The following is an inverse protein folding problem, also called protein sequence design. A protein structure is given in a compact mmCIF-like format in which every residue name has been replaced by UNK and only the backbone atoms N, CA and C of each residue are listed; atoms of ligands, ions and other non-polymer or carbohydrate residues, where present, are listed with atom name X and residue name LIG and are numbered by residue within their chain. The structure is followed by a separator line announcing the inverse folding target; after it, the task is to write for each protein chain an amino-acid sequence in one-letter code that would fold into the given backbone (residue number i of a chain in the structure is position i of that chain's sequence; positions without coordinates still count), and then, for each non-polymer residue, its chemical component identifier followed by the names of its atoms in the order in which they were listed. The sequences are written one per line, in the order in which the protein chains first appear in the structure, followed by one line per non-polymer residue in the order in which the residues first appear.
data_IF_837775356428
#
_entry.id   IF_837775356428
#
_cell.length_a   1.000
_cell.length_b   1.000
_cell.length_c   1.000
_cell.angle_alpha   90.00
_cell.angle_beta   90.00
_cell.angle_gamma   90.00
#
_symmetry.space_group_name_H-M   'P 1'
#
loop_
_entity.id
_entity.type
_entity.pdbx_description
1 polymer ?
#
# COMPACT_ATOMS: atom_id res chain seq x y z
N UNK A 1 5.28 -13.87 -6.06
CA UNK A 1 6.49 -14.54 -5.52
C UNK A 1 7.49 -13.32 -6.09
N UNK A 2 7.73 -13.84 -7.29
CA UNK A 2 8.60 -13.03 -8.64
C UNK A 2 8.55 -11.89 -9.14
N UNK A 3 7.35 -11.79 -8.56
CA UNK A 3 6.88 -9.79 -9.24
C UNK A 3 6.73 -8.98 -8.67
N UNK A 4 6.83 -7.83 -8.85
CA UNK A 4 7.26 -6.54 -7.59
C UNK A 4 6.06 -6.37 -6.79
N UNK A 5 4.63 -6.48 -7.25
CA UNK A 5 3.12 -6.70 -6.88
C UNK A 5 2.76 -7.46 -6.80
N UNK A 6 1.66 -7.68 -5.76
CA UNK A 6 0.83 -8.77 -5.42
C UNK A 6 -0.51 -8.22 -5.21
N UNK A 7 -1.47 -8.13 -5.78
CA UNK A 7 -2.71 -7.19 -5.41
C UNK A 7 -4.01 -8.69 -5.81
N UNK A 8 -4.62 -9.22 -4.39
CA UNK A 8 -5.32 -10.28 -4.50
C UNK A 8 -6.61 -9.54 -3.92
N UNK A 9 -7.62 -10.37 -4.28
CA UNK A 9 -9.01 -9.56 -4.27
C UNK A 9 -9.90 -10.64 -2.93
N UNK A 10 -10.31 -10.03 -1.87
CA UNK A 10 -10.85 -10.33 -0.49
C UNK A 10 -12.35 -11.44 -0.87
N UNK A 11 -12.11 -12.96 0.06
CA UNK A 11 -13.05 -14.02 -0.17
C UNK A 11 -12.49 -14.94 -1.36
N UNK A 12 -11.48 -14.09 -2.89
CA UNK A 12 -11.58 -15.34 -3.94
C UNK A 12 -10.22 -14.97 -4.10
N UNK A 13 -9.16 -14.25 -3.54
CA UNK A 13 -7.61 -14.85 -3.94
C UNK A 13 -7.58 -15.72 -2.62
N UNK A 14 -6.43 -16.58 -2.95
CA UNK A 14 -6.42 -17.75 -1.98
C UNK A 14 -4.53 -17.85 -2.80
N UNK A 15 -3.69 -18.03 -1.81
CA UNK A 15 -1.86 -18.23 -2.58
C UNK A 15 -1.15 -19.47 -1.30
N UNK A 16 -0.79 -20.68 -1.47
CA UNK A 16 -0.63 -21.63 -0.36
C UNK A 16 0.74 -22.19 -1.43
N UNK A 17 1.76 -22.70 -0.60
CA UNK A 17 2.74 -23.84 -1.44
C UNK A 17 1.76 -25.03 -0.92
N UNK A 18 1.14 -25.25 0.32
CA UNK A 18 1.15 -26.56 0.54
C UNK A 18 -0.77 -26.50 1.15
N UNK A 19 -1.14 -27.32 0.54
CA UNK A 19 -2.74 -27.46 0.57
C UNK A 19 -3.24 -27.83 2.55
N UNK A 20 -4.53 -27.54 2.95
CA UNK A 20 -4.48 -27.55 3.83
C UNK A 20 -4.57 -28.78 4.56
N UNK A 21 -5.13 -29.98 3.57
CA UNK A 21 -5.20 -31.29 3.55
C UNK A 21 -4.15 -31.99 3.84
N UNK A 22 -2.78 -31.56 3.39
CA UNK A 22 -1.33 -31.93 3.88
C UNK A 22 -0.91 -31.81 4.91
N UNK A 23 -1.34 -30.06 5.38
CA UNK A 23 -1.07 -29.72 6.52
C UNK A 23 -1.82 -30.61 8.02
N UNK A 24 -2.68 -30.89 7.92
CA UNK A 24 -3.49 -31.67 8.37
C UNK A 24 -3.30 -32.97 8.67
N UNK A 25 -2.47 -33.82 7.77
CA UNK A 25 -2.18 -34.63 7.48
C UNK A 25 -0.65 -35.30 8.07
N UNK A 26 0.15 -33.97 8.03
CA UNK A 26 1.27 -33.96 8.32
C UNK A 26 1.48 -33.29 9.66
N UNK A 27 0.99 -32.21 9.60
CA UNK A 27 1.23 -31.59 11.58
C UNK A 27 -0.24 -31.70 12.48
N UNK A 28 -1.56 -31.94 11.71
CA UNK A 28 -2.35 -32.33 12.64
C UNK A 28 -2.79 -31.31 12.88
N UNK A 29 -2.66 -29.98 12.60
CA UNK A 29 -3.55 -28.76 12.67
C UNK A 29 -4.54 -28.82 11.21
N UNK A 30 -5.87 -28.53 11.86
CA UNK A 30 -7.07 -28.38 11.38
C UNK A 30 -6.85 -26.60 10.77
N UNK A 31 -6.81 -26.19 9.84
CA UNK A 31 -6.82 -24.79 9.01
C UNK A 31 -7.83 -24.99 7.88
N UNK A 32 -8.80 -23.63 7.80
CA UNK A 32 -9.22 -23.48 7.01
C UNK A 32 -8.20 -22.41 5.23
N UNK A 33 -9.01 -22.65 4.33
CA UNK A 33 -8.30 -21.89 3.00
C UNK A 33 -7.89 -20.50 3.05
N UNK A 34 -8.97 -19.86 3.71
CA UNK A 34 -8.67 -18.57 4.21
C UNK A 34 -8.04 -17.89 5.21
N UNK A 35 -7.56 -18.89 6.32
CA UNK A 35 -6.75 -18.50 7.36
C UNK A 35 -5.51 -19.00 6.70
N UNK A 36 -5.33 -20.16 6.39
CA UNK A 36 -4.02 -20.44 5.44
C UNK A 36 -2.96 -19.62 4.67
N UNK A 37 -4.10 -19.04 3.53
CA UNK A 37 -3.64 -18.63 2.62
C UNK A 37 -4.53 -17.64 1.76
N UNK A 38 -5.65 -16.96 2.71
CA UNK A 38 -6.41 -16.25 1.77
C UNK A 38 -6.32 -14.48 1.99
N UNK A 39 -6.52 -13.61 0.95
CA UNK A 39 -6.31 -12.22 1.13
C UNK A 39 -5.91 -11.61 2.04
N UNK A 40 -6.96 -11.81 3.09
CA UNK A 40 -6.16 -11.04 4.21
C UNK A 40 -5.21 -11.61 4.95
N UNK A 41 -4.90 -12.90 5.43
CA UNK A 41 -3.62 -13.44 5.78
C UNK A 41 -2.18 -12.75 5.32
N UNK A 42 -2.69 -12.96 3.75
CA UNK A 42 -1.72 -12.59 3.18
C UNK A 42 -1.30 -10.74 3.15
N UNK A 43 -2.39 -9.98 3.32
CA UNK A 43 -2.17 -8.50 3.57
C UNK A 43 -1.80 -7.88 4.77
N UNK A 44 -2.12 -8.94 6.06
CA UNK A 44 -1.85 -8.46 7.24
C UNK A 44 -0.90 -9.09 7.94
N UNK A 45 -0.63 -10.44 7.92
CA UNK A 45 0.50 -11.42 8.40
C UNK A 45 1.59 -11.43 8.07
N UNK A 46 1.75 -12.36 6.74
CA UNK A 46 2.55 -12.57 5.76
C UNK A 46 3.14 -11.46 4.94
N UNK A 47 2.77 -10.40 4.41
CA UNK A 47 2.98 -9.61 3.95
C UNK A 47 3.61 -9.85 1.91
N UNK A 48 2.70 -10.86 2.18
CA UNK A 48 3.05 -11.32 0.55
C UNK A 48 1.98 -10.67 -0.45
N UNK A 49 0.97 -10.24 -0.21
CA UNK A 49 -0.41 -9.38 -0.74
C UNK A 49 -0.14 -8.35 -0.33
N UNK A 50 0.55 -6.97 -1.36
CA UNK A 50 0.50 -5.66 -1.64
C UNK A 50 -0.98 -4.98 -1.09
N UNK A 51 -1.78 -5.09 -1.79
CA UNK A 51 -3.32 -4.36 -1.53
C UNK A 51 -3.97 -6.23 -1.63
N UNK A 52 -5.18 -5.65 -0.28
CA UNK A 52 -6.02 -6.20 -0.68
C UNK A 52 -7.32 -5.79 -1.22
N UNK A 53 -8.33 -5.84 -2.19
CA UNK A 53 -9.43 -5.51 -3.00
C UNK A 53 -10.30 -6.17 -2.52
N UNK A 54 -11.58 -5.23 -2.85
CA UNK A 54 -13.07 -5.84 -2.48
C UNK A 54 -13.46 -6.55 -2.90
N UNK A 55 -13.46 -6.44 -4.51
CA UNK A 55 -13.67 -7.19 -5.77
C UNK A 55 -12.85 -7.09 -7.21
N UNK A 56 -13.21 -7.06 -8.18
CA UNK A 56 -12.45 -7.57 -9.02
C UNK A 56 -12.56 -5.93 -9.91
N UNK A 57 -13.38 -5.39 -9.55
CA UNK A 57 -13.60 -3.87 -10.36
C UNK A 57 -12.66 -2.99 -9.84
N UNK A 58 -12.31 -3.19 -8.28
CA UNK A 58 -11.21 -2.18 -7.24
C UNK A 58 -10.06 -2.88 -7.78
N UNK A 59 -9.83 -4.00 -8.81
CA UNK A 59 -8.34 -4.62 -8.24
C UNK A 59 -8.02 -3.91 -9.49
N UNK A 60 -8.73 -3.77 -10.64
CA UNK A 60 -8.51 -3.26 -12.06
C UNK A 60 -8.23 -2.30 -12.11
N UNK A 61 -8.71 -1.21 -10.98
CA UNK A 61 -8.67 0.46 -10.86
C UNK A 61 -7.10 0.38 -9.67
N UNK A 62 -7.26 -0.65 -9.19
CA UNK A 62 -5.75 -0.51 -8.12
C UNK A 62 -4.39 -0.52 -9.56
N UNK A 63 -4.80 -1.61 -10.07
CA UNK A 63 -3.62 -1.91 -11.04
C UNK A 63 -3.58 -0.95 -12.19
N UNK A 64 -4.52 -0.40 -12.44
CA UNK A 64 -4.21 0.97 -13.47
C UNK A 64 -3.55 1.81 -12.55
N UNK A 65 -4.27 2.24 -11.58
CA UNK A 65 -3.34 3.03 -10.59
C UNK A 65 -1.85 3.09 -10.15
N UNK A 66 -1.68 2.27 -9.91
CA UNK A 66 0.18 1.79 -9.70
C UNK A 66 0.67 2.02 -10.98
N UNK A 67 -0.17 1.34 -11.81
CA UNK A 67 0.79 1.57 -13.37
C UNK A 67 0.89 2.99 -14.07
N UNK A 68 0.19 3.69 -13.19
CA UNK A 68 0.37 5.11 -13.45
C UNK A 68 1.29 6.23 -12.93
N UNK A 69 1.90 5.41 -11.93
CA UNK A 69 3.05 6.02 -11.05
C UNK A 69 4.71 5.35 -11.46
N UNK A 70 4.66 4.14 -12.43
CA UNK A 70 5.74 3.44 -12.64
C UNK A 70 5.72 3.34 -14.17
N UNK A 71 7.03 3.28 -14.48
CA UNK A 71 7.44 3.76 -15.80
C UNK A 71 7.50 2.48 -16.98
N UNK A 72 7.40 2.59 -18.18
CA UNK A 72 7.18 1.30 -18.92
C UNK A 72 8.16 0.31 -18.76
N UNK A 73 9.36 0.90 -18.20
CA UNK A 73 10.81 0.26 -18.46
C UNK A 73 11.55 1.26 -17.72
N UNK A 74 12.83 0.47 -17.03
CA UNK A 74 14.22 0.93 -16.47
C UNK A 74 14.70 1.71 -16.98
N UNK A 75 14.41 2.41 -18.24
CA UNK A 75 15.40 3.27 -19.01
C UNK A 75 14.90 4.64 -19.13
N UNK A 76 13.41 4.70 -18.78
CA UNK A 76 12.61 5.80 -18.79
C UNK A 76 12.46 6.03 -17.54
N UNK A 77 11.62 7.58 -17.78
CA UNK A 77 11.33 8.35 -16.27
C UNK A 77 9.81 7.86 -16.35
N UNK A 78 9.38 7.78 -15.10
CA UNK A 78 7.85 7.54 -14.80
C UNK A 78 6.91 8.64 -15.30
N UNK A 79 5.43 8.37 -16.01
CA UNK A 79 4.76 8.80 -16.50
C UNK A 79 4.67 10.54 -15.54
N UNK A 80 4.89 11.74 -16.34
CA UNK A 80 4.50 12.76 -16.01
C UNK A 80 2.88 13.16 -16.15
N UNK A 81 1.87 13.51 -15.25
CA UNK A 81 0.66 14.09 -15.17
C UNK A 81 0.83 15.28 -15.21
N UNK A 82 -0.39 16.29 -15.70
CA UNK A 82 -0.65 17.69 -15.65
C UNK A 82 -1.44 17.78 -14.03
N UNK A 83 -1.32 18.42 -13.41
CA UNK A 83 -1.31 18.34 -12.32
C UNK A 83 -2.03 20.24 -12.08
N UNK A 84 -3.12 20.66 -11.55
CA UNK A 84 -3.96 21.85 -11.41
C UNK A 84 -3.04 22.48 -9.68
N UNK A 85 -2.24 21.64 -8.66
CA UNK A 85 -2.28 21.96 -7.77
C UNK A 85 -0.83 22.97 -8.14
N UNK A 86 -0.55 23.91 -6.59
CA UNK A 86 0.22 24.74 -6.71
C UNK A 86 1.80 24.14 -6.19
N UNK A 87 2.82 24.35 -7.42
CA UNK A 87 4.14 23.87 -6.47
C UNK A 87 4.72 24.74 -5.17
N UNK A 88 3.99 25.93 -4.94
CA UNK A 88 4.42 26.50 -3.91
C UNK A 88 3.20 26.57 -3.24
N UNK A 89 2.64 25.61 -2.55
CA UNK A 89 1.19 25.56 -1.96
C UNK A 89 2.05 25.04 -0.27
N UNK A 90 1.34 26.09 0.76
CA UNK A 90 2.03 26.32 1.70
C UNK A 90 0.77 25.83 2.16
N UNK A 91 0.93 24.78 3.32
CA UNK A 91 0.18 24.33 4.34
C UNK A 91 0.35 24.85 5.87
N UNK A 92 0.05 25.78 6.55
CA UNK A 92 0.18 26.35 7.26
C UNK A 92 -0.30 25.16 8.84
N UNK A 93 -1.31 24.50 8.32
CA UNK A 93 -1.62 23.34 9.97
C UNK A 93 -0.39 22.32 9.82
N UNK A 94 0.40 21.94 8.69
CA UNK A 94 1.24 21.16 9.39
C UNK A 94 2.45 21.44 10.46
N UNK A 95 2.69 22.71 11.09
CA UNK A 95 3.26 22.90 12.35
C UNK A 95 2.29 22.60 13.68
N UNK A 96 0.73 22.03 13.19
CA UNK A 96 0.12 21.78 14.58
C UNK A 96 -0.21 19.99 14.24
N UNK A 97 0.77 19.41 13.40
CA UNK A 97 0.04 17.84 13.22
C UNK A 97 0.93 17.58 14.17
N UNK A 98 2.02 18.25 14.77
CA UNK A 98 3.21 17.35 15.30
C UNK A 98 2.98 17.46 16.53
N UNK A 99 3.04 16.99 17.37
CA UNK A 99 2.52 17.26 19.13
C UNK A 99 4.14 17.55 19.86
N UNK A 100 3.88 18.75 20.58
CA UNK A 100 4.89 19.41 21.03
C UNK A 100 5.65 18.14 22.06
N UNK A 101 4.26 17.29 22.93
CA UNK A 101 5.18 16.18 23.58
C UNK A 101 5.86 14.74 22.64
N UNK A 102 7.17 14.91 22.61
CA UNK A 102 7.76 13.95 22.18
C UNK A 102 7.21 12.51 22.38
N UNK A 103 6.48 12.33 23.62
CA UNK A 103 6.07 10.93 23.59
C UNK A 103 4.48 10.40 23.27
N UNK A 104 3.95 11.51 22.44
CA UNK A 104 2.77 11.42 21.98
C UNK A 104 2.37 11.36 20.27
N UNK A 105 2.59 10.33 19.94
CA UNK A 105 2.10 9.39 19.13
C UNK A 105 1.22 10.27 18.03
N UNK A 106 1.24 10.55 16.89
CA UNK A 106 0.39 10.97 15.66
C UNK A 106 0.86 10.69 14.71
N UNK A 107 -0.60 11.16 13.50
CA UNK A 107 -0.82 10.49 13.10
C UNK A 107 0.32 10.51 11.44
N UNK A 108 1.21 10.67 10.49
CA UNK A 108 1.78 10.27 9.87
C UNK A 108 0.69 10.87 8.50
N UNK A 109 -0.13 9.65 8.06
CA UNK A 109 -0.81 9.94 6.90
C UNK A 109 -1.42 11.61 6.62
N UNK A 110 -1.95 12.61 7.19
CA UNK A 110 -2.15 13.67 7.38
C UNK A 110 -0.91 14.58 6.72
N UNK A 111 0.31 14.70 7.59
CA UNK A 111 1.58 14.96 6.91
C UNK A 111 1.71 15.08 5.44
N UNK A 112 1.98 13.19 4.64
CA UNK A 112 2.18 13.10 3.51
C UNK A 112 1.34 13.53 2.52
N UNK A 113 -0.14 13.29 2.95
CA UNK A 113 -1.14 14.18 2.33
C UNK A 113 -1.40 15.01 2.09
N UNK A 114 -0.99 16.25 3.15
CA UNK A 114 -0.38 17.99 2.98
C UNK A 114 0.86 17.78 2.16
N UNK A 115 1.37 17.28 1.79
CA UNK A 115 2.94 17.60 0.88
C UNK A 115 2.60 16.76 -0.71
N UNK A 116 1.61 15.92 -0.83
CA UNK A 116 1.68 15.14 -1.97
C UNK A 116 0.54 16.14 -2.85
N UNK A 117 0.47 15.89 -4.24
CA UNK A 117 -0.37 16.67 -5.01
C UNK A 117 -1.68 16.16 -4.98
N UNK A 118 -2.91 17.18 -4.64
CA UNK A 118 -4.18 17.03 -5.19
C UNK A 118 -4.44 16.70 -3.42
N UNK A 119 -3.75 16.18 -2.32
CA UNK A 119 -3.56 14.99 -1.07
C UNK A 119 -4.00 13.97 -1.50
N UNK A 120 -3.14 13.23 -2.67
CA UNK A 120 -3.53 11.90 -3.09
C UNK A 120 -2.25 11.30 -2.74
N UNK A 121 -2.30 10.34 -1.53
CA UNK A 121 -1.39 9.31 -1.50
C UNK A 121 -1.92 7.92 -1.73
N UNK A 122 -0.59 6.88 -2.53
CA UNK A 122 -1.42 6.02 -2.98
C UNK A 122 -0.16 4.74 -1.90
N UNK A 123 -1.05 4.05 -1.32
CA UNK A 123 -0.28 3.99 -0.15
C UNK A 123 -0.17 2.04 -0.43
N UNK A 124 0.87 1.69 0.03
CA UNK A 124 1.37 0.11 -0.51
C UNK A 124 1.51 -0.58 1.26
N UNK A 125 0.92 -1.73 1.25
CA UNK A 125 1.20 -2.57 2.47
C UNK A 125 0.36 -2.17 3.71
N UNK A 126 -0.76 -1.38 2.97
CA UNK A 126 -1.65 -0.35 4.43
C UNK A 126 -1.96 -1.37 5.66
N UNK A 127 -1.77 -2.35 5.38
CA UNK A 127 -2.40 -3.21 6.37
C UNK A 127 -1.05 -4.34 6.81
N UNK A 128 -0.13 -4.01 6.61
CA UNK A 128 1.09 -5.26 6.97
C UNK A 128 2.48 -3.91 6.82
N UNK A 129 2.53 -4.17 8.33
CA UNK A 129 3.73 -3.36 9.36
C UNK A 129 3.09 -2.04 9.42
N UNK A 130 2.42 -1.56 10.31
CA UNK A 130 2.13 -0.19 9.62
C UNK A 130 2.87 0.56 10.91
N UNK A 131 3.49 0.38 11.19
CA UNK A 131 4.73 1.14 12.04
C UNK A 131 5.44 1.99 10.90
N UNK A 132 5.66 1.46 9.50
CA UNK A 132 6.29 2.44 8.62
C UNK A 132 4.99 2.45 7.70
N UNK A 133 5.01 3.64 7.28
CA UNK A 133 4.13 3.79 5.85
C UNK A 133 5.33 3.92 4.33
N UNK A 134 4.87 3.40 3.78
CA UNK A 134 5.12 3.19 2.16
C UNK A 134 4.23 3.31 0.94
N UNK A 135 4.06 4.60 0.24
CA UNK A 135 3.48 4.33 -0.94
C UNK A 135 3.70 5.41 -2.05
N UNK A 136 3.07 5.10 -3.12
CA UNK A 136 3.20 6.35 -3.98
C UNK A 136 2.73 7.71 -3.86
N UNK A 137 2.86 8.70 -4.34
CA UNK A 137 2.24 10.19 -4.39
C UNK A 137 2.84 10.68 -5.75
N UNK A 138 2.47 12.20 -5.81
CA UNK A 138 3.09 12.83 -7.15
C UNK A 138 3.62 14.53 -6.27
N UNK A 139 4.41 14.93 -7.14
CA UNK A 139 5.01 16.36 -6.55
C UNK A 139 4.99 17.05 -7.66
N UNK A 140 4.10 18.09 -8.45
CA UNK A 140 4.37 18.51 -9.08
C UNK A 140 3.89 17.88 -10.41
N UNK A 141 2.66 16.81 -10.33
CA UNK A 141 3.29 15.89 -11.69
C UNK A 141 3.80 14.66 -12.03
N UNK A 142 5.19 14.59 -11.29
CA UNK A 142 6.19 13.65 -11.19
C UNK A 142 5.74 12.22 -10.05
N UNK A 143 5.86 11.56 -10.41
CA UNK A 143 5.71 10.22 -9.27
C UNK A 143 6.82 10.50 -8.54
N UNK A 144 6.41 9.87 -7.15
CA UNK A 144 7.85 10.08 -6.14
C UNK A 144 7.30 8.89 -5.09
N UNK A 145 7.99 8.39 -4.73
CA UNK A 145 7.95 7.60 -3.48
C UNK A 145 7.98 7.85 -2.40
N UNK A 146 7.38 7.53 -1.21
CA UNK A 146 7.30 8.03 0.02
C UNK A 146 7.22 6.68 0.99
N UNK A 147 8.74 7.11 2.39
CA UNK A 147 9.09 6.65 2.98
C UNK A 147 9.13 7.18 4.26
N UNK A 148 7.96 6.49 5.41
CA UNK A 148 7.66 7.36 6.68
C UNK A 148 7.47 6.75 7.77
N UNK A 149 8.31 6.58 9.03
CA UNK A 149 7.62 6.36 10.33
C UNK A 149 6.07 6.26 11.00
N UNK A 150 5.18 5.42 11.32
CA UNK A 150 4.14 5.73 11.43
C UNK A 150 4.68 5.94 13.23
N UNK A 151 4.58 6.73 14.20
CA UNK A 151 5.01 7.02 15.62
C UNK A 151 3.61 6.95 16.37
#
# INVERSE_FOLDING_TARGET
AMTDFVVMVDQLGTMFVTGPDVVKTVLGEEISFDELGGAMTHGTRSGVAHFVTKNEYECMDVIKTLLSFVPQNNAEAPPQIETSDDPNRLDHNLLNMVPEDSLKPYDMKPIILSILDDNKFFEIHELFAQNVIVGFGRMNGRSVGIIANHP
#
